data_IF_562522311561
#
_entry.id   IF_562522311561
#
_cell.length_a   1.000
_cell.length_b   1.000
_cell.length_c   1.000
_cell.angle_alpha   90.00
_cell.angle_beta   90.00
_cell.angle_gamma   90.00
#
_symmetry.space_group_name_H-M   'P 1'
#
loop_
_entity.id
_entity.type
_entity.pdbx_description
1 polymer ?
#
# COMPACT_ATOMS: atom_id res chain seq x y z
N UNK A 1 -8.21 13.91 -20.06
CA UNK A 1 -6.52 14.28 -20.43
C UNK A 1 -5.98 13.95 -20.86
N UNK A 2 -4.64 14.03 -21.62
CA UNK A 2 -3.93 13.44 -23.03
C UNK A 2 -2.09 13.39 -21.94
N UNK A 3 -1.71 12.24 -22.17
CA UNK A 3 -0.84 12.09 -21.58
C UNK A 3 0.42 11.43 -22.73
N UNK A 4 1.33 11.76 -23.42
CA UNK A 4 2.07 11.43 -24.27
C UNK A 4 3.62 12.43 -24.91
N UNK A 5 3.91 11.60 -25.36
CA UNK A 5 5.65 12.64 -25.68
C UNK A 5 5.20 13.51 -26.81
N UNK A 6 6.14 14.64 -26.91
CA UNK A 6 6.34 15.99 -27.55
C UNK A 6 5.74 15.39 -28.72
N UNK A 7 6.12 14.63 -29.07
CA UNK A 7 5.95 14.05 -30.77
C UNK A 7 4.50 13.65 -30.87
N UNK A 8 4.17 12.78 -29.95
CA UNK A 8 2.91 11.67 -30.46
C UNK A 8 1.49 12.60 -29.64
N UNK A 9 1.88 13.30 -28.37
CA UNK A 9 0.58 14.45 -28.22
C UNK A 9 -0.09 14.93 -29.20
N UNK A 10 0.29 16.05 -30.42
CA UNK A 10 -0.26 16.71 -31.65
C UNK A 10 -1.29 15.44 -31.81
N UNK A 11 -0.45 14.38 -32.37
CA UNK A 11 -1.14 13.15 -33.16
C UNK A 11 -2.69 12.49 -32.51
N UNK A 12 -2.71 12.64 -31.38
CA UNK A 12 -3.60 12.16 -30.37
C UNK A 12 -4.96 13.30 -30.37
N UNK A 13 -4.54 14.67 -30.32
CA UNK A 13 -5.43 15.53 -30.21
C UNK A 13 -6.25 15.75 -31.57
N UNK A 14 -5.46 15.12 -32.70
CA UNK A 14 -6.03 15.06 -33.61
C UNK A 14 -6.76 13.81 -33.94
N UNK A 15 -6.78 12.83 -32.88
CA UNK A 15 -7.56 11.98 -33.28
C UNK A 15 -8.93 11.30 -33.32
N UNK A 16 -9.75 11.10 -34.26
CA UNK A 16 -11.08 11.20 -34.71
C UNK A 16 -12.10 11.73 -33.81
N UNK A 17 -11.85 10.48 -32.35
CA UNK A 17 -12.34 10.27 -31.30
C UNK A 17 -12.43 11.61 -30.32
N UNK A 18 -11.39 12.50 -30.69
CA UNK A 18 -11.25 13.78 -30.15
C UNK A 18 -11.96 15.10 -30.69
N UNK A 19 -12.18 14.51 -32.10
CA UNK A 19 -12.81 15.85 -33.21
C UNK A 19 -14.12 15.65 -33.03
N UNK A 20 -14.83 14.29 -32.82
CA UNK A 20 -16.10 13.88 -33.12
C UNK A 20 -16.68 14.25 -31.91
N UNK A 21 -16.38 14.61 -30.73
CA UNK A 21 -16.57 15.50 -29.44
C UNK A 21 -17.00 14.41 -28.28
N UNK A 22 -16.70 13.03 -28.59
CA UNK A 22 -16.91 12.22 -27.44
C UNK A 22 -15.93 12.32 -26.10
N UNK A 23 -14.87 13.13 -26.50
CA UNK A 23 -14.00 13.45 -25.48
C UNK A 23 -13.71 14.92 -25.80
N UNK A 24 -13.74 15.69 -24.65
CA UNK A 24 -13.20 17.36 -24.44
C UNK A 24 -12.15 16.98 -23.98
N UNK A 25 -10.99 17.43 -24.56
CA UNK A 25 -9.70 17.45 -24.00
C UNK A 25 -9.36 18.78 -23.08
N UNK A 26 -9.39 18.53 -21.31
CA UNK A 26 -9.10 19.59 -20.40
C UNK A 26 -7.81 20.00 -20.09
N UNK A 27 -6.91 18.99 -20.68
CA UNK A 27 -5.19 19.06 -20.19
C UNK A 27 -4.21 18.24 -20.96
N UNK A 28 -3.29 18.14 -21.20
CA UNK A 28 -2.04 17.51 -21.47
C UNK A 28 -0.81 17.53 -21.09
N UNK A 29 -0.28 16.63 -20.63
CA UNK A 29 1.14 16.05 -20.07
C UNK A 29 1.75 15.84 -20.83
N UNK A 30 3.23 16.64 -21.34
CA UNK A 30 4.48 16.05 -22.19
C UNK A 30 5.09 15.61 -21.26
N UNK A 31 5.66 14.25 -21.90
CA UNK A 31 6.56 13.76 -21.03
C UNK A 31 7.85 13.78 -21.90
N UNK A 32 8.65 13.64 -20.91
CA UNK A 32 10.36 13.78 -21.19
C UNK A 32 11.07 12.08 -21.53
N UNK A 33 11.64 12.06 -22.82
CA UNK A 33 12.19 10.96 -22.87
C UNK A 33 13.07 10.77 -21.99
N UNK A 34 13.52 11.40 -20.42
CA UNK A 34 14.63 10.85 -19.29
C UNK A 34 13.52 10.17 -18.46
N UNK A 35 13.95 8.64 -17.76
CA UNK A 35 13.44 7.65 -17.08
C UNK A 35 13.84 8.36 -15.82
N UNK A 36 14.65 8.90 -15.31
CA UNK A 36 15.00 9.49 -14.16
C UNK A 36 13.67 9.10 -13.02
N UNK A 37 13.66 9.12 -11.57
CA UNK A 37 12.54 8.93 -10.61
C UNK A 37 12.41 10.10 -10.36
N UNK A 38 12.84 11.57 -10.48
CA UNK A 38 12.64 12.72 -10.07
C UNK A 38 11.82 13.24 -11.47
N UNK A 39 12.24 12.98 -12.06
CA UNK A 39 11.06 13.72 -13.50
C UNK A 39 10.07 12.44 -13.53
N UNK A 40 9.99 11.31 -13.60
CA UNK A 40 8.62 10.64 -14.02
C UNK A 40 8.01 11.25 -12.39
N UNK A 41 8.11 11.22 -11.62
CA UNK A 41 7.42 11.99 -9.79
C UNK A 41 6.84 13.76 -10.62
N UNK A 42 7.85 14.34 -10.80
CA UNK A 42 7.27 15.35 -11.56
C UNK A 42 6.18 15.84 -12.37
N UNK A 43 6.44 14.51 -13.31
CA UNK A 43 5.66 14.49 -14.50
C UNK A 43 4.16 13.68 -14.14
N UNK A 44 3.85 12.90 -13.25
CA UNK A 44 2.37 12.27 -12.67
C UNK A 44 2.58 13.10 -11.51
N UNK A 45 2.79 14.03 -10.44
CA UNK A 45 2.42 14.91 -10.14
C UNK A 45 1.59 15.90 -10.90
N UNK A 46 1.73 16.49 -11.93
CA UNK A 46 1.32 17.25 -12.75
C UNK A 46 0.16 16.66 -13.61
N UNK A 47 -0.29 15.34 -13.66
CA UNK A 47 -0.76 14.84 -14.41
C UNK A 47 -1.92 14.14 -12.78
N UNK A 48 -1.82 14.44 -12.21
CA UNK A 48 -2.64 14.09 -10.76
C UNK A 48 -3.29 15.11 -10.68
N UNK A 49 -2.53 16.54 -10.60
CA UNK A 49 -3.14 18.17 -10.83
C UNK A 49 -4.23 18.45 -11.68
N UNK A 50 -3.91 18.56 -12.60
CA UNK A 50 -4.49 18.46 -13.92
C UNK A 50 -5.64 17.38 -13.49
N UNK A 51 -5.88 16.07 -13.16
CA UNK A 51 -6.95 15.39 -13.26
C UNK A 51 -7.75 15.69 -11.82
N UNK A 52 -7.61 16.26 -11.26
CA UNK A 52 -7.75 16.79 -10.03
C UNK A 52 -8.72 18.32 -10.20
N UNK A 53 -8.17 19.27 -10.98
CA UNK A 53 -8.55 20.29 -11.02
C UNK A 53 -9.95 20.14 -11.75
N UNK A 54 -9.47 19.68 -13.10
CA UNK A 54 -10.69 19.33 -14.36
C UNK A 54 -11.87 18.10 -14.14
N UNK A 55 -11.80 17.36 -13.13
CA UNK A 55 -12.22 16.59 -12.80
C UNK A 55 -12.53 15.19 -13.91
N UNK A 56 -11.44 15.14 -14.60
CA UNK A 56 -11.24 14.68 -16.43
C UNK A 56 -12.18 12.71 -15.43
N UNK A 57 -12.55 12.17 -16.44
CA UNK A 57 -12.97 10.63 -16.65
C UNK A 57 -12.01 9.41 -17.11
N UNK A 58 -10.93 10.27 -17.91
CA UNK A 58 -10.28 9.85 -18.83
C UNK A 58 -9.18 10.20 -19.08
N UNK A 59 -8.11 9.10 -19.09
CA UNK A 59 -6.47 9.61 -19.66
C UNK A 59 -6.17 8.96 -20.39
N UNK A 60 -5.85 9.84 -21.86
CA UNK A 60 -5.57 9.05 -23.36
C UNK A 60 -4.15 9.60 -23.19
N UNK A 61 -3.16 7.80 -23.35
CA UNK A 61 -1.82 7.72 -23.90
C UNK A 61 -1.59 7.91 -25.13
N UNK A 62 -0.96 8.91 -25.36
CA UNK A 62 -0.32 9.20 -26.75
C UNK A 62 0.82 8.64 -26.88
N UNK A 63 1.67 7.77 -27.21
CA UNK A 63 2.74 6.87 -27.76
C UNK A 63 3.24 6.31 -26.49
N UNK A 64 4.17 5.62 -27.09
CA UNK A 64 5.12 4.73 -25.90
C UNK A 64 5.44 5.75 -24.63
N UNK A 65 4.74 5.34 -23.68
CA UNK A 65 5.93 6.63 -22.59
C UNK A 65 7.09 6.44 -21.54
N UNK A 66 7.04 5.01 -21.86
CA UNK A 66 8.46 4.05 -21.07
C UNK A 66 7.26 3.04 -19.94
N UNK A 67 8.40 2.22 -19.12
CA UNK A 67 7.62 1.27 -18.40
C UNK A 67 7.60 1.95 -17.63
N UNK A 68 8.11 2.64 -16.95
CA UNK A 68 7.90 3.90 -15.50
C UNK A 68 6.98 4.66 -15.52
N UNK A 69 6.63 5.41 -16.10
CA UNK A 69 6.08 6.75 -16.62
C UNK A 69 4.68 5.72 -16.83
N UNK A 70 4.58 4.88 -17.98
CA UNK A 70 3.08 4.53 -18.18
C UNK A 70 2.82 3.55 -16.85
N UNK A 71 3.38 2.78 -16.05
CA UNK A 71 3.12 2.74 -14.12
C UNK A 71 1.93 3.79 -13.87
N UNK A 72 3.08 4.70 -13.37
CA UNK A 72 2.68 6.04 -12.97
C UNK A 72 1.32 6.43 -13.54
N UNK A 73 1.20 6.60 -14.52
CA UNK A 73 -0.07 7.08 -15.49
C UNK A 73 -1.44 6.30 -14.95
N UNK A 74 -1.22 5.19 -15.10
CA UNK A 74 -2.17 3.82 -15.08
C UNK A 74 -2.23 4.22 -13.27
N UNK A 75 -1.46 4.29 -12.47
CA UNK A 75 -1.48 4.50 -11.08
C UNK A 75 -2.31 5.52 -10.60
N UNK A 76 -1.92 6.88 -11.38
CA UNK A 76 -2.55 7.93 -11.14
C UNK A 76 -4.59 8.05 -12.04
N UNK A 77 -4.63 7.32 -12.86
CA UNK A 77 -5.54 7.17 -13.80
C UNK A 77 -6.74 6.15 -12.28
N UNK A 78 -6.03 5.36 -11.94
CA UNK A 78 -6.84 4.54 -10.77
C UNK A 78 -7.11 5.21 -9.97
N UNK A 79 -6.19 5.68 -8.98
CA UNK A 79 -6.69 6.83 -8.36
C UNK A 79 -7.47 7.67 -7.95
N UNK A 80 -7.72 8.23 -9.13
CA UNK A 80 -8.78 8.58 -9.94
C UNK A 80 -10.31 8.15 -10.08
N UNK A 81 -10.52 6.80 -10.63
CA UNK A 81 -11.47 6.25 -11.18
C UNK A 81 -11.35 6.67 -12.50
N UNK A 82 -10.25 7.34 -13.39
CA UNK A 82 -10.62 7.56 -14.63
C UNK A 82 -10.20 6.31 -15.17
N UNK A 83 -10.46 6.04 -16.73
CA UNK A 83 -10.44 5.06 -17.66
C UNK A 83 -9.01 5.69 -18.26
N UNK A 84 -8.08 4.67 -18.26
CA UNK A 84 -6.87 4.92 -19.13
C UNK A 84 -7.08 4.28 -20.59
N UNK A 85 -6.76 4.57 -21.55
CA UNK A 85 -7.08 4.82 -22.81
C UNK A 85 -5.84 4.46 -23.37
N UNK A 86 -5.28 3.89 -24.62
CA UNK A 86 -4.45 4.26 -25.40
C UNK A 86 -4.55 4.16 -26.87
N UNK A 87 -4.06 4.83 -27.61
CA UNK A 87 -4.20 5.30 -29.30
C UNK A 87 -2.53 3.94 -29.58
N UNK A 88 -3.48 2.97 -29.87
CA UNK A 88 -2.38 1.76 -29.98
C UNK A 88 -2.08 1.91 -31.65
N UNK A 89 -1.02 1.27 -32.11
CA UNK A 89 -1.60 1.43 -33.63
C UNK A 89 -2.02 -0.24 -34.21
N UNK A 90 -2.46 0.08 -35.19
CA UNK A 90 -3.21 -1.21 -35.79
C UNK A 90 -2.93 -2.45 -35.87
N UNK A 91 -1.35 -2.80 -35.51
CA UNK A 91 -0.28 -4.13 -36.21
C UNK A 91 -0.36 -4.86 -34.87
N UNK A 92 -0.64 -4.79 -33.45
CA UNK A 92 -0.26 -5.65 -32.45
C UNK A 92 -1.77 -6.04 -32.34
N UNK A 93 -1.63 -6.83 -31.94
CA UNK A 93 -2.58 -8.37 -31.23
C UNK A 93 -2.01 -9.85 -31.53
N UNK A 94 -1.30 -10.30 -31.47
CA UNK A 94 -1.67 -12.31 -30.76
C UNK A 94 -1.69 -12.11 -29.65
N UNK A 95 -3.16 -12.98 -29.00
CA UNK A 95 -3.20 -13.63 -27.75
C UNK A 95 -3.40 -12.52 -26.31
N UNK A 96 -4.29 -11.46 -27.13
CA UNK A 96 -4.72 -10.49 -25.81
C UNK A 96 -5.94 -10.19 -26.11
N UNK A 97 -7.05 -10.08 -25.57
CA UNK A 97 -8.50 -9.23 -25.81
C UNK A 97 -8.80 -8.04 -25.12
N UNK A 98 -8.36 -7.16 -26.13
CA UNK A 98 -8.47 -5.70 -25.53
C UNK A 98 -9.42 -5.47 -25.60
N UNK A 99 -10.93 -4.65 -24.39
CA UNK A 99 -11.73 -4.00 -24.56
C UNK A 99 -11.75 -3.06 -25.55
N UNK A 100 -11.81 -2.85 -26.91
CA UNK A 100 -11.97 -2.02 -27.96
C UNK A 100 -13.28 -1.24 -27.37
N UNK A 101 -12.54 0.24 -27.03
CA UNK A 101 -14.02 0.95 -26.91
C UNK A 101 -14.29 2.27 -27.70
N UNK A 102 -13.68 1.87 -28.75
CA UNK A 102 -13.93 3.18 -29.97
C UNK A 102 -12.87 2.38 -31.57
N UNK A 103 -14.38 1.41 -32.21
CA UNK A 103 -13.64 1.01 -33.53
C UNK A 103 -14.02 1.99 -34.57
N UNK A 104 -12.69 1.90 -35.25
CA UNK A 104 -12.20 3.26 -36.23
C UNK A 104 -10.99 2.79 -36.70
N UNK A 105 -10.45 3.75 -37.88
CA UNK A 105 -8.66 3.04 -38.05
C UNK A 105 -7.84 3.20 -37.59
N UNK A 106 -7.80 3.45 -35.72
CA UNK A 106 -6.73 3.87 -34.96
C UNK A 106 -7.79 3.26 -33.35
N UNK A 107 -7.84 2.21 -33.03
CA UNK A 107 -8.78 1.34 -32.01
C UNK A 107 -8.22 2.20 -30.86
N UNK A 108 -9.25 2.80 -30.14
CA UNK A 108 -8.66 2.65 -28.42
C UNK A 108 -8.95 2.07 -27.54
N UNK A 109 -7.90 1.33 -27.17
CA UNK A 109 -7.56 0.17 -26.06
C UNK A 109 -8.12 0.57 -24.46
N UNK A 110 -8.74 0.35 -24.00
CA UNK A 110 -9.26 0.42 -22.57
C UNK A 110 -8.14 -0.72 -22.08
N UNK A 111 -6.66 -0.29 -21.54
CA UNK A 111 -5.50 -0.66 -20.86
C UNK A 111 -6.08 -1.24 -19.66
N UNK A 112 -6.55 -0.16 -18.85
CA UNK A 112 -6.93 -0.39 -17.21
C UNK A 112 -8.16 -0.31 -16.87
N UNK A 113 -9.55 -0.79 -16.61
CA UNK A 113 -10.69 -0.60 -16.07
C UNK A 113 -10.40 -1.35 -14.13
N UNK A 114 -9.89 -0.82 -13.28
CA UNK A 114 -10.52 -1.65 -11.99
C UNK A 114 -11.13 -0.34 -10.80
N UNK A 115 -12.35 0.00 -11.44
CA UNK A 115 -13.30 1.02 -10.69
C UNK A 115 -13.32 0.04 -9.53
N UNK A 116 -12.53 0.16 -8.03
CA UNK A 116 -13.38 -0.35 -6.79
C UNK A 116 -14.85 0.34 -6.78
N UNK A 117 -15.64 -0.24 -6.62
CA UNK A 117 -17.13 0.58 -6.48
C UNK A 117 -16.92 0.87 -5.46
N UNK A 118 -17.75 2.27 -4.88
CA UNK A 118 -17.82 3.00 -3.94
C UNK A 118 -18.61 2.25 -2.88
N UNK A 119 -19.42 1.10 -3.56
CA UNK A 119 -20.10 -0.06 -2.39
C UNK A 119 -19.18 -1.23 -1.97
N UNK A 120 -18.01 -1.92 -3.06
CA UNK A 120 -17.03 -2.41 -2.63
C UNK A 120 -16.29 -1.69 -1.58
N UNK A 121 -15.71 -0.73 -1.46
CA UNK A 121 -14.93 -0.27 -0.54
C UNK A 121 -16.14 0.39 1.08
N UNK A 122 -17.87 0.70 0.68
CA UNK A 122 -17.88 0.48 2.08
C UNK A 122 -18.41 -0.93 2.51
N UNK A 123 -18.37 -1.94 1.65
CA UNK A 123 -18.41 -3.13 2.22
C UNK A 123 -17.56 -3.55 3.04
N UNK A 124 -16.14 -3.63 2.65
CA UNK A 124 -14.76 -3.23 3.26
C UNK A 124 -15.08 -2.80 4.66
N UNK A 125 -15.31 -1.87 4.84
CA UNK A 125 -15.22 -0.80 6.00
C UNK A 125 -16.04 -1.62 6.76
N UNK A 126 -17.13 -1.90 6.42
CA UNK A 126 -18.15 -2.57 7.62
C UNK A 126 -17.60 -3.96 7.78
N UNK A 127 -17.49 -4.23 6.89
CA UNK A 127 -16.30 -6.17 7.17
C UNK A 127 -15.57 -5.42 8.98
N UNK A 128 -14.53 -4.85 8.40
CA UNK A 128 -13.57 -4.29 9.50
C UNK A 128 -14.03 -4.06 10.73
N UNK A 129 -14.87 -2.70 10.67
CA UNK A 129 -15.51 -2.68 11.71
C UNK A 129 -16.75 -3.58 12.48
N UNK A 130 -17.31 -4.25 11.81
CA UNK A 130 -17.77 -5.46 12.59
C UNK A 130 -17.26 -6.77 12.83
N UNK A 131 -16.05 -6.94 12.62
CA UNK A 131 -14.89 -8.25 12.70
C UNK A 131 -13.72 -7.60 13.74
N UNK A 132 -13.68 -6.08 13.24
CA UNK A 132 -12.58 -5.10 14.54
C UNK A 132 -13.43 -5.29 15.77
N UNK A 133 -14.59 -4.92 16.18
CA UNK A 133 -15.33 -4.80 16.94
C UNK A 133 -15.95 -6.32 18.01
N UNK A 134 -15.93 -7.35 17.30
CA UNK A 134 -16.00 -8.71 17.42
C UNK A 134 -15.09 -9.06 18.69
N UNK A 135 -13.98 -8.97 17.45
CA UNK A 135 -12.22 -9.59 18.10
C UNK A 135 -12.11 -8.60 19.10
N UNK A 136 -12.32 -7.45 19.64
CA UNK A 136 -12.01 -6.76 20.84
C UNK A 136 -12.55 -7.21 21.83
N UNK A 137 -14.17 -7.55 21.29
CA UNK A 137 -15.40 -7.38 22.90
C UNK A 137 -14.54 -9.21 23.14
N UNK A 138 -14.13 -10.70 22.42
CA UNK A 138 -14.13 -11.16 22.67
C UNK A 138 -12.58 -11.52 22.83
N UNK A 139 -11.77 -10.50 22.62
CA UNK A 139 -10.52 -10.66 23.26
C UNK A 139 -10.38 -10.07 24.38
N UNK A 140 -10.88 -9.16 24.96
CA UNK A 140 -11.10 -8.05 25.85
C UNK A 140 -10.16 -9.03 27.10
N UNK A 141 -10.58 -9.84 27.74
CA UNK A 141 -10.04 -10.68 28.79
C UNK A 141 -8.24 -11.23 28.57
N UNK A 142 -8.25 -11.29 27.49
CA UNK A 142 -6.58 -11.40 26.82
C UNK A 142 -6.04 -10.34 27.11
N UNK A 143 -6.36 -9.14 26.51
CA UNK A 143 -5.64 -7.83 26.58
C UNK A 143 -6.04 -7.17 28.20
N UNK A 144 -6.77 -7.81 29.02
CA UNK A 144 -6.51 -7.35 30.20
C UNK A 144 -4.94 -8.45 30.86
N UNK A 145 -5.50 -9.89 30.49
CA UNK A 145 -4.14 -9.95 31.12
C UNK A 145 -2.69 -9.79 30.61
N UNK A 146 -2.61 -9.90 29.25
CA UNK A 146 -1.39 -8.57 28.70
C UNK A 146 -0.81 -7.90 29.01
N UNK A 147 -2.00 -7.36 29.45
CA UNK A 147 -1.85 -5.14 29.80
C UNK A 147 -1.25 -5.51 31.64
N UNK A 148 -1.59 -5.75 32.35
CA UNK A 148 -1.38 -5.73 33.23
C UNK A 148 -0.13 -6.61 33.45
N UNK A 149 0.14 -8.03 33.04
CA UNK A 149 1.87 -8.72 32.67
C UNK A 149 2.75 -7.77 32.32
N UNK A 150 2.54 -6.95 31.21
CA UNK A 150 3.15 -5.67 30.72
C UNK A 150 3.68 -4.61 31.99
N UNK A 151 2.43 -4.19 32.26
CA UNK A 151 2.78 -2.99 33.86
C UNK A 151 3.50 -3.91 34.82
N UNK A 152 3.53 -5.06 35.24
CA UNK A 152 3.67 -5.60 36.52
C UNK A 152 5.20 -6.12 35.81
N UNK A 153 6.23 -6.27 34.25
CA UNK A 153 7.19 -6.57 34.10
C UNK A 153 7.92 -5.04 33.90
N UNK A 154 7.12 -4.15 33.79
CA UNK A 154 7.95 -3.14 33.36
C UNK A 154 7.43 -1.74 33.78
N UNK A 155 8.08 -0.58 34.29
CA UNK A 155 7.34 0.93 34.68
C UNK A 155 6.91 1.34 33.17
N UNK A 156 5.74 2.22 33.25
CA UNK A 156 5.32 2.91 32.23
C UNK A 156 3.98 2.35 31.18
N UNK A 157 3.88 3.05 30.28
CA UNK A 157 2.56 2.62 29.14
C UNK A 157 2.37 1.25 29.07
N UNK A 158 1.37 0.98 29.13
CA UNK A 158 1.12 -0.55 28.36
C UNK A 158 1.07 -0.83 26.64
N UNK A 159 0.40 0.54 26.25
CA UNK A 159 0.28 0.83 25.06
C UNK A 159 1.95 1.83 24.12
N UNK A 160 2.83 1.10 23.14
CA UNK A 160 3.24 2.14 22.12
C UNK A 160 2.74 2.27 20.84
N UNK A 161 3.12 3.52 20.25
CA UNK A 161 2.61 4.07 19.88
C UNK A 161 3.94 4.69 18.65
N UNK A 162 4.01 4.09 17.38
CA UNK A 162 4.48 4.07 16.31
C UNK A 162 4.04 5.18 15.14
N UNK A 163 4.60 6.25 14.80
CA UNK A 163 4.23 7.36 14.31
C UNK A 163 4.06 6.66 12.41
N UNK A 164 2.97 6.42 11.78
CA UNK A 164 2.89 6.14 10.57
C UNK A 164 2.29 7.09 9.67
N UNK A 165 2.20 6.31 8.51
CA UNK A 165 1.61 6.97 6.90
C UNK A 165 0.20 6.02 6.95
N UNK A 166 -0.78 6.58 6.97
CA UNK A 166 -2.42 6.30 6.13
C UNK A 166 -2.46 6.34 4.89
N UNK A 167 -3.83 6.40 4.79
CA UNK A 167 -4.65 7.10 3.74
C UNK A 167 -5.05 8.43 3.53
N UNK A 168 -4.57 9.01 2.60
CA UNK A 168 -4.42 10.03 1.71
C UNK A 168 -3.35 10.67 2.58
N UNK A 169 -2.08 10.28 2.97
CA UNK A 169 -0.82 11.06 4.20
C UNK A 169 -1.03 11.30 4.96
N UNK A 170 -2.41 10.39 5.71
CA UNK A 170 -2.76 11.04 7.39
C UNK A 170 -1.34 10.41 8.20
N UNK A 171 -0.67 11.07 8.76
CA UNK A 171 -0.29 10.59 9.90
C UNK A 171 -1.25 9.71 11.35
N UNK A 172 -0.85 8.81 11.28
CA UNK A 172 -1.36 8.12 12.70
C UNK A 172 -0.23 7.23 13.65
N UNK A 173 -1.14 6.95 14.81
CA UNK A 173 -0.29 6.58 15.80
C UNK A 173 -0.91 4.49 15.36
N UNK A 174 -0.14 4.19 15.17
CA UNK A 174 -0.08 2.60 14.57
C UNK A 174 0.12 1.89 16.49
N UNK A 175 -1.03 1.44 17.24
CA UNK A 175 -0.76 0.83 18.61
C UNK A 175 -0.57 -0.28 18.73
N UNK A 176 0.69 -0.39 19.21
CA UNK A 176 1.07 -1.79 19.67
C UNK A 176 1.18 -2.22 20.89
N UNK A 177 1.32 -3.33 21.80
CA UNK A 177 1.70 -3.53 23.13
C UNK A 177 3.22 -2.85 23.36
N UNK A 178 2.94 -2.89 24.14
CA UNK A 178 4.63 -2.53 24.80
C UNK A 178 5.48 -3.88 24.85
N UNK A 179 6.94 -4.34 24.12
CA UNK A 179 7.39 -5.02 24.19
C UNK A 179 8.66 -4.57 24.49
N UNK A 180 9.46 -3.20 24.60
CA UNK A 180 10.34 -3.19 24.83
C UNK A 180 10.30 -2.02 26.38
N UNK A 181 11.83 -2.14 26.78
CA UNK A 181 11.77 -0.99 27.90
C UNK A 181 11.68 0.40 27.82
N UNK A 182 11.44 1.54 28.53
CA UNK A 182 10.66 2.59 28.53
C UNK A 182 11.47 3.23 27.77
N UNK A 183 13.19 2.86 28.02
CA UNK A 183 14.56 3.65 27.74
C UNK A 183 15.52 3.33 26.21
N UNK A 184 14.95 1.94 25.77
CA UNK A 184 15.38 1.41 24.97
C UNK A 184 15.38 2.12 23.42
N UNK A 185 15.11 3.52 23.24
CA UNK A 185 16.04 4.23 22.28
C UNK A 185 17.03 4.75 22.77
N UNK A 186 17.34 5.24 23.64
CA UNK A 186 18.07 5.68 25.04
C UNK A 186 19.58 4.21 24.50
N UNK A 187 19.31 3.63 25.46
CA UNK A 187 19.92 2.78 25.15
C UNK A 187 20.44 1.94 23.96
N UNK A 188 19.94 2.54 22.84
CA UNK A 188 20.32 2.18 21.46
C UNK A 188 21.71 3.13 20.93
N UNK A 189 20.93 4.37 21.48
CA UNK A 189 22.13 5.96 21.34
C UNK A 189 22.96 5.25 22.35
N UNK A 190 23.19 4.92 23.06
CA UNK A 190 24.43 5.23 24.01
C UNK A 190 25.26 3.66 23.78
N UNK A 191 24.80 3.31 23.10
CA UNK A 191 25.56 2.13 22.76
C UNK A 191 26.17 1.85 21.40
N UNK A 192 27.32 2.08 20.95
CA UNK A 192 28.14 1.95 19.35
C UNK A 192 27.99 0.76 18.93
N UNK A 193 27.92 -0.57 19.89
CA UNK A 193 27.73 -2.14 19.01
C UNK A 193 26.51 -2.06 18.88
N UNK A 194 26.05 -1.64 19.65
CA UNK A 194 24.17 -2.03 19.49
C UNK A 194 23.28 -1.11 18.33
N UNK A 195 23.78 0.10 18.29
CA UNK A 195 23.53 1.15 16.86
C UNK A 195 24.09 0.35 15.77
N UNK A 196 25.91 -0.12 15.42
CA UNK A 196 26.33 -0.54 14.44
C UNK A 196 25.35 -1.75 14.07
N UNK A 197 24.96 -3.09 15.01
CA UNK A 197 24.04 -4.10 15.01
C UNK A 197 22.89 -3.68 14.04
N UNK A 198 22.11 -2.55 15.05
CA UNK A 198 21.16 -2.10 14.34
C UNK A 198 20.78 -1.69 12.91
N UNK A 199 22.11 -1.25 12.63
CA UNK A 199 22.47 -0.67 11.44
C UNK A 199 22.51 -1.52 10.11
N UNK A 200 23.49 -2.50 10.58
CA UNK A 200 24.04 -3.71 9.61
C UNK A 200 22.74 -4.50 9.40
N UNK A 201 21.54 -4.49 10.32
CA UNK A 201 20.19 -4.86 10.32
C UNK A 201 19.39 -4.74 9.49
N UNK A 202 19.46 -3.79 9.17
CA UNK A 202 18.36 -2.56 8.12
C UNK A 202 17.87 -1.83 9.11
N UNK A 203 17.62 -1.61 10.07
CA UNK A 203 17.31 -0.39 11.26
C UNK A 203 16.26 -1.56 12.35
N UNK A 204 16.93 -2.68 12.30
CA UNK A 204 15.88 -3.47 13.32
C UNK A 204 17.61 -4.78 13.89
N UNK A 205 17.58 -4.82 15.45
CA UNK A 205 17.76 -5.98 15.85
C UNK A 205 17.61 -6.82 16.02
N UNK A 206 17.55 -8.55 15.62
CA UNK A 206 16.79 -9.44 15.94
C UNK A 206 16.44 -9.71 17.28
N UNK A 207 15.05 -10.18 17.50
CA UNK A 207 14.39 -10.35 18.95
C UNK A 207 15.19 -11.14 20.41
N UNK A 208 15.57 -11.98 19.61
CA UNK A 208 16.63 -12.80 20.06
C UNK A 208 17.97 -12.18 21.02
N UNK A 209 18.49 -11.16 20.16
CA UNK A 209 19.70 -10.31 20.43
C UNK A 209 19.67 -8.92 20.70
N UNK A 210 18.71 -8.94 20.87
CA UNK A 210 18.11 -7.61 21.31
C UNK A 210 17.68 -7.15 22.70
N UNK A 211 18.76 -6.24 23.83
CA UNK A 211 18.76 -6.52 25.12
C UNK A 211 17.39 -5.38 25.83
N UNK A 212 16.76 -4.48 24.65
CA UNK A 212 15.88 -3.58 24.95
C UNK A 212 14.43 -4.13 25.13
N UNK A 213 14.10 -5.41 24.64
CA UNK A 213 13.32 -6.36 24.50
C UNK A 213 12.86 -7.10 25.57
N UNK A 214 11.75 -6.58 26.26
CA UNK A 214 11.40 -7.55 27.69
C UNK A 214 11.17 -9.09 27.36
N UNK A 215 11.41 -10.12 28.58
CA UNK A 215 10.94 -11.24 28.29
C UNK A 215 9.52 -11.68 27.90
N UNK A 216 8.79 -11.07 28.31
CA UNK A 216 7.30 -10.79 27.69
C UNK A 216 7.46 -10.31 26.38
N UNK A 217 7.98 -9.55 26.00
CA UNK A 217 7.84 -8.80 24.75
C UNK A 217 8.68 -9.86 23.60
N UNK A 218 9.59 -10.50 23.82
CA UNK A 218 10.01 -11.63 22.95
C UNK A 218 8.60 -12.76 22.85
N UNK A 219 7.98 -12.73 23.64
CA UNK A 219 6.81 -13.85 23.58
C UNK A 219 5.08 -13.16 22.64
N UNK A 220 5.25 -11.71 23.01
CA UNK A 220 4.12 -11.01 22.29
C UNK A 220 4.71 -10.85 20.85
N UNK A 221 6.16 -10.53 20.27
CA UNK A 221 6.12 -10.57 19.41
C UNK A 221 6.61 -11.69 18.34
N UNK A 222 6.52 -13.09 19.26
CA UNK A 222 6.82 -14.04 18.27
C UNK A 222 5.36 -14.59 17.96
N UNK A 223 4.30 -14.40 18.98
CA UNK A 223 3.04 -14.60 18.76
C UNK A 223 2.23 -13.78 17.97
N UNK A 224 2.55 -12.77 17.25
CA UNK A 224 2.46 -11.45 17.18
C UNK A 224 1.13 -10.59 17.73
N UNK A 225 0.96 -11.10 19.23
CA UNK A 225 0.02 -10.87 20.13
C UNK A 225 0.49 -9.39 20.39
N UNK A 226 1.28 -8.76 20.28
CA UNK A 226 1.62 -7.06 20.43
C UNK A 226 0.76 -6.68 19.21
N UNK A 227 0.59 -7.09 18.46
CA UNK A 227 -0.14 -6.39 17.34
C UNK A 227 -1.96 -5.68 17.65
N UNK A 228 -2.09 -6.91 18.09
CA UNK A 228 -4.13 -7.11 18.31
C UNK A 228 -4.26 -5.35 18.86
N UNK A 229 -3.32 -4.76 19.71
CA UNK A 229 -4.03 -3.19 19.90
C UNK A 229 -4.54 -2.40 18.32
N UNK A 230 -4.28 -3.10 17.12
CA UNK A 230 -4.53 -2.12 15.85
C UNK A 230 -5.96 -2.63 15.56
N UNK A 231 -6.24 -3.19 16.03
CA UNK A 231 -7.77 -3.35 15.86
C UNK A 231 -8.38 -1.90 16.30
N UNK A 232 -7.99 -1.44 17.38
CA UNK A 232 -8.76 0.32 17.77
C UNK A 232 -8.15 0.71 16.69
N UNK A 233 -7.02 0.61 15.81
CA UNK A 233 -7.01 1.54 14.82
C UNK A 233 -7.78 1.30 13.44
N UNK A 234 -7.96 0.02 13.49
CA UNK A 234 -9.30 -0.44 12.44
C UNK A 234 -10.64 0.52 12.86
N UNK A 235 -11.09 0.26 14.20
CA UNK A 235 -12.19 0.87 14.68
C UNK A 235 -12.51 2.34 14.30
N UNK A 236 -10.99 3.35 14.51
CA UNK A 236 -11.07 4.64 14.79
C UNK A 236 -11.18 4.79 12.72
N UNK A 237 -10.49 3.98 12.00
CA UNK A 237 -10.65 4.25 10.79
C UNK A 237 -9.47 4.27 10.31
N UNK A 238 -8.34 4.45 10.88
CA UNK A 238 -6.93 4.74 10.40
C UNK A 238 -6.08 3.31 9.52
N UNK A 239 -6.85 2.30 10.06
CA UNK A 239 -6.19 0.82 8.85
C UNK A 239 -7.41 0.26 8.81
N UNK A 240 -7.00 -0.78 8.18
CA UNK A 240 -7.70 -1.97 7.68
C UNK A 240 -7.51 -3.50 7.97
N UNK A 241 -8.28 -4.14 8.62
CA UNK A 241 -7.88 -5.88 8.62
C UNK A 241 -6.67 -6.06 7.84
N UNK A 242 -7.23 -5.37 6.50
CA UNK A 242 -6.19 -6.56 5.51
C UNK A 242 -5.79 -5.66 4.53
N UNK A 243 -5.03 -4.94 4.39
CA UNK A 243 -4.24 -4.17 3.66
C UNK A 243 -2.31 -3.96 3.17
N UNK A 244 -1.96 -3.23 2.70
CA UNK A 244 -0.74 -2.58 2.57
C UNK A 244 0.06 -2.31 3.84
N UNK A 245 1.30 -2.48 4.07
CA UNK A 245 1.97 -2.87 5.59
C UNK A 245 1.66 -0.98 6.40
N UNK A 246 1.94 -0.20 7.38
CA UNK A 246 2.08 0.84 7.70
C UNK A 246 3.49 1.24 7.60
N UNK A 247 3.75 2.01 7.21
CA UNK A 247 5.10 2.55 6.64
C UNK A 247 5.24 3.89 7.21
N UNK A 248 6.85 3.95 7.54
CA UNK A 248 7.05 5.66 8.21
C UNK A 248 6.95 6.40 6.94
N UNK A 249 7.03 7.49 6.57
CA UNK A 249 7.40 8.61 5.78
C UNK A 249 8.93 8.52 5.14
N UNK A 250 9.74 7.90 5.68
CA UNK A 250 10.68 7.66 5.11
C UNK A 250 10.85 6.51 4.05
N UNK A 251 9.99 5.73 4.43
CA UNK A 251 10.04 4.68 3.87
C UNK A 251 9.19 4.84 2.50
N UNK A 252 8.27 5.59 2.15
CA UNK A 252 7.77 6.06 0.68
C UNK A 252 8.51 6.56 -0.30
N UNK A 253 10.11 7.07 -0.03
CA UNK A 253 10.93 7.07 -1.52
C UNK A 253 10.88 5.72 -2.22
N UNK A 254 10.54 4.52 -1.63
CA UNK A 254 10.92 3.46 -1.99
C UNK A 254 9.86 2.58 -3.26
N UNK A 255 8.76 3.88 -3.61
CA UNK A 255 7.73 3.64 -4.37
C UNK A 255 7.74 4.33 -5.55
N UNK A 256 8.35 4.84 -5.96
CA UNK A 256 9.18 5.75 -6.86
C UNK A 256 7.80 6.04 -7.92
N UNK A 257 7.27 6.90 -7.26
CA UNK A 257 6.04 7.55 -7.80
C UNK A 257 4.63 6.96 -8.22
N UNK A 258 4.53 5.53 -6.77
CA UNK A 258 3.32 5.22 -6.45
C UNK A 258 2.76 5.09 -5.81
N UNK A 259 3.42 6.07 -4.58
CA UNK A 259 3.07 6.77 -3.35
C UNK A 259 1.66 7.01 -2.82
N UNK A 260 1.00 7.75 -3.76
CA UNK A 260 -0.45 7.97 -3.72
C UNK A 260 -1.13 7.01 -4.08
N UNK A 261 -0.95 5.81 -4.95
CA UNK A 261 -1.75 5.01 -5.19
C UNK A 261 -1.86 4.07 -3.67
N UNK A 262 -0.40 3.68 -3.19
CA UNK A 262 -0.47 3.53 -1.83
C UNK A 262 -0.96 3.36 -0.97
N UNK A 263 -0.99 4.94 -0.76
CA UNK A 263 -1.83 5.89 0.44
C UNK A 263 -3.39 6.17 -0.07
N UNK A 264 -3.80 5.34 -1.33
CA UNK A 264 -5.41 5.34 -1.69
C UNK A 264 -5.98 4.31 -1.15
N UNK A 265 -4.92 3.84 -0.16
CA UNK A 265 -6.02 2.81 0.62
C UNK A 265 -5.57 3.07 2.61
N UNK A 266 -6.20 2.42 3.31
CA UNK A 266 -6.01 2.18 4.38
C UNK A 266 -4.60 0.98 4.42
N UNK A 267 -3.91 1.18 5.58
CA UNK A 267 -3.03 0.12 5.83
C UNK A 267 -3.36 -0.87 6.79
N UNK A 268 -2.77 -2.53 6.57
CA UNK A 268 -3.92 -3.28 7.05
C UNK A 268 -3.37 -4.18 8.35
N UNK A 269 -3.36 -4.14 9.12
CA UNK A 269 -2.91 -5.09 10.12
C UNK A 269 -2.04 -6.13 9.33
N UNK A 270 -2.80 -7.02 9.08
CA UNK A 270 -2.21 -8.02 7.70
C UNK A 270 -2.74 -7.55 6.16
N UNK A 271 -1.61 -8.65 5.42
CA UNK A 271 -1.97 -8.15 3.97
C UNK A 271 -1.30 -9.41 2.96
N UNK A 272 -1.04 -9.09 1.67
CA UNK A 272 -0.63 -10.15 0.84
C UNK A 272 1.35 -9.86 1.44
N UNK A 273 1.37 -8.73 1.88
CA UNK A 273 3.10 -8.78 2.40
C UNK A 273 3.27 -9.88 3.47
N UNK A 274 1.95 -9.75 4.52
CA UNK A 274 2.48 -10.63 5.46
C UNK A 274 2.18 -12.27 4.97
N UNK A 275 1.45 -12.46 4.06
CA UNK A 275 1.35 -13.73 3.95
C UNK A 275 2.64 -14.41 2.34
N UNK A 276 3.23 -13.58 2.28
CA UNK A 276 4.11 -13.61 0.97
C UNK A 276 5.19 -13.64 1.24
N UNK A 277 5.93 -13.63 2.33
CA UNK A 277 6.92 -14.05 2.96
C UNK A 277 7.88 -12.93 4.44
N UNK A 278 6.41 -12.00 4.96
CA UNK A 278 6.65 -11.45 6.42
C UNK A 278 8.13 -10.50 6.20
N UNK A 279 8.77 -10.20 6.57
CA UNK A 279 10.01 -9.55 7.04
C UNK A 279 10.66 -10.15 6.46
N UNK A 280 11.07 -11.39 5.18
CA UNK A 280 11.86 -11.86 4.57
C UNK A 280 11.88 -10.98 3.01
N UNK A 281 11.17 -10.15 2.67
CA UNK A 281 10.91 -9.27 1.85
C UNK A 281 11.68 -8.01 1.87
N UNK A 282 12.74 -7.37 1.36
CA UNK A 282 13.29 -5.99 1.28
C UNK A 282 12.90 -5.67 -0.18
N UNK A 283 13.21 -4.10 -0.07
CA UNK A 283 12.92 -3.53 -1.03
C UNK A 283 14.13 -3.93 -2.17
N UNK A 284 13.62 -3.74 -3.65
CA UNK A 284 12.17 -2.92 -4.11
C UNK A 284 10.89 -4.33 -3.96
N UNK A 285 11.29 -5.55 -4.05
CA UNK A 285 10.17 -6.31 -3.99
C UNK A 285 8.90 -6.45 -3.58
N UNK A 286 9.09 -5.42 -1.67
CA UNK A 286 8.36 -5.32 -1.18
C UNK A 286 7.27 -4.29 -1.74
N UNK A 287 7.81 -3.43 -2.29
CA UNK A 287 6.68 -2.54 -2.55
C UNK A 287 6.02 -3.22 -3.90
N UNK A 288 6.79 -4.35 -4.87
CA UNK A 288 5.66 -4.70 -5.80
C UNK A 288 4.42 -5.61 -5.51
N UNK A 289 4.85 -5.97 -4.30
CA UNK A 289 3.73 -7.13 -3.47
C UNK A 289 2.91 -6.56 -2.77
N UNK A 290 2.94 -4.99 -2.50
CA UNK A 290 1.86 -3.74 -1.99
C UNK A 290 1.45 -3.04 -2.82
N UNK A 291 1.66 -2.90 -3.89
CA UNK A 291 1.61 -1.77 -5.22
C UNK A 291 0.51 -3.27 -5.86
N UNK A 292 1.17 -4.44 -6.41
CA UNK A 292 0.06 -5.39 -6.61
C UNK A 292 -1.20 -5.72 -6.09
N UNK A 293 -0.74 -5.63 -4.48
CA UNK A 293 -2.56 -5.93 -3.33
C UNK A 293 -3.18 -4.53 -4.07
N UNK A 294 -2.95 -3.52 -4.06
CA UNK A 294 -3.68 -2.43 -4.42
C UNK A 294 -4.12 -2.50 -5.74
N UNK A 295 -3.50 -2.63 -6.59
CA UNK A 295 -4.08 -2.45 -8.42
C UNK A 295 -5.12 -3.71 -8.85
N UNK A 296 -4.90 -4.48 -7.91
CA UNK A 296 -5.44 -5.63 -7.99
C UNK A 296 -7.01 -6.39 -6.90
N UNK A 297 -6.81 -5.53 -5.84
CA UNK A 297 -7.80 -5.42 -4.88
C UNK A 297 -9.16 -5.92 -5.29
N UNK A 298 -9.47 -7.16 -4.31
CA UNK A 298 -10.85 -7.44 -4.55
C UNK A 298 -11.09 -8.11 -3.40
N UNK A 299 -12.98 -8.11 -2.55
CA UNK A 299 -13.03 -8.60 -1.32
C UNK A 299 -12.94 -10.36 -1.52
N UNK A 300 -13.04 -11.11 -2.56
CA UNK A 300 -12.24 -12.17 -2.41
C UNK A 300 -10.58 -12.09 -1.95
N UNK A 301 -9.40 -11.23 -2.76
CA UNK A 301 -8.43 -11.50 -2.24
C UNK A 301 -8.44 -11.03 -0.96
N UNK A 302 -8.94 -10.61 -0.37
CA UNK A 302 -8.70 -9.99 0.88
C UNK A 302 -9.16 -11.41 1.40
N UNK A 303 -10.24 -12.32 1.13
CA UNK A 303 -10.90 -13.54 2.38
C UNK A 303 -9.31 -14.64 1.96
N UNK A 304 -9.06 -14.48 0.80
CA UNK A 304 -8.35 -15.83 0.58
C UNK A 304 -6.86 -15.43 1.49
N UNK A 305 -6.29 -13.59 1.42
CA UNK A 305 -5.37 -13.20 2.17
C UNK A 305 -5.51 -13.71 4.33
N UNK A 306 -6.86 -13.46 4.38
CA UNK A 306 -7.38 -13.94 5.50
C UNK A 306 -6.91 -15.18 6.05
N UNK A 307 -7.82 -15.99 5.01
CA UNK A 307 -7.70 -17.43 5.36
C UNK A 307 -5.36 -17.95 5.93
N UNK A 308 -5.33 -17.48 4.71
CA UNK A 308 -3.74 -17.99 4.82
C UNK A 308 -3.12 -16.83 5.87
N UNK A 309 -3.71 -15.75 6.69
CA UNK A 309 -2.79 -15.49 7.72
C UNK A 309 -3.12 -16.52 9.25
N UNK A 310 -4.47 -16.99 8.95
CA UNK A 310 -5.01 -17.93 9.99
C UNK A 310 -3.77 -18.99 10.09
N UNK A 311 -4.20 -19.41 8.93
CA UNK A 311 -3.36 -20.78 8.93
C UNK A 311 -1.86 -20.62 9.32
N UNK A 312 -0.91 -19.70 8.72
CA UNK A 312 0.50 -19.04 8.89
C UNK A 312 0.41 -18.61 10.43
N UNK A 313 -0.57 -18.30 11.25
CA UNK A 313 -0.20 -18.05 12.97
C UNK A 313 -0.38 -19.35 13.64
N UNK A 314 -1.91 -20.53 12.75
CA UNK A 314 -1.89 -21.67 13.08
C UNK A 314 -0.57 -22.62 13.03
N UNK A 315 -0.01 -22.65 11.96
CA UNK A 315 0.97 -23.09 11.78
C UNK A 315 2.63 -23.43 12.92
N UNK A 316 2.39 -22.08 13.01
CA UNK A 316 3.70 -21.03 14.11
C UNK A 316 3.67 -22.02 15.04
N UNK A 317 2.09 -21.95 15.85
CA UNK A 317 1.73 -22.92 16.75
C UNK A 317 1.81 -23.77 17.50
N UNK A 318 1.93 -24.73 16.22
CA UNK A 318 2.01 -26.20 16.06
C UNK A 318 4.02 -26.28 16.10
N UNK A 319 4.52 -25.59 15.68
CA UNK A 319 5.73 -25.49 15.62
C UNK A 319 6.96 -25.22 17.11
N UNK A 320 6.47 -24.28 17.43
CA UNK A 320 6.47 -24.07 18.95
C UNK A 320 5.89 -24.61 19.74
N UNK A 321 5.27 -25.44 19.74
CA UNK A 321 4.65 -26.84 20.96
C UNK A 321 5.81 -27.93 20.61
N UNK A 322 6.85 -28.18 19.96
CA UNK A 322 7.88 -29.07 19.49
C UNK A 322 8.91 -29.14 19.89
N UNK A 323 8.78 -27.83 20.44
CA UNK A 323 10.75 -27.33 20.79
C UNK A 323 10.59 -26.26 22.28
#
# INVERSE_FOLDING_TARGET
MVIGTARDVPRALEHPAVGAQWFQVCGVVTVAEDEDATTIRGQSDALHQLISSHRASVVLVAGPLGTAMMRAASDISQLHGCRLLAVMPSEVVAGHEPLVVWEGDAPLVQLAAHRRTEWQALLKRSIDIVLSATMLVVLAPLFAIIAAAIALESRGPVFFRHRRVGLRERAFHCLKFRTMVVDAEERLRRDPQLWATYREHGFRIPDNDDPRVTRLGRLLRRTSLDELPQLINVLRGDMSLIGPRPIVHEELEHYAGSERLLLSVRPGITGLWAVSGRHRLAYPDRAAVELGYVRTWSLRGDFAIAMRTVKAVADYGSVSAQR
#
